data_IF_677595683520
#
_entry.id   IF_677595683520
#
_cell.length_a   1.000
_cell.length_b   1.000
_cell.length_c   1.000
_cell.angle_alpha   90.00
_cell.angle_beta   90.00
_cell.angle_gamma   90.00
#
_symmetry.space_group_name_H-M   'P 1'
#
loop_
_entity.id
_entity.type
_entity.pdbx_description
1 polymer ?
#
# COMPACT_ATOMS: atom_id res chain seq x y z
N UNK A 1 -17.61 2.61 2.51
CA UNK A 1 -17.62 2.10 3.46
C UNK A 1 -16.88 1.42 4.15
N UNK A 2 -16.04 1.77 6.05
CA UNK A 2 -15.06 1.00 5.98
C UNK A 2 -15.52 0.48 7.46
N UNK A 3 -15.00 -0.85 7.62
CA UNK A 3 -15.28 -1.59 8.51
C UNK A 3 -13.88 -2.79 9.64
N UNK A 4 -13.93 -3.17 11.04
CA UNK A 4 -13.30 -3.87 11.26
C UNK A 4 -13.94 -4.76 11.84
N UNK A 5 -13.48 -6.13 11.94
CA UNK A 5 -14.24 -7.34 12.27
C UNK A 5 -13.29 -8.08 12.65
N UNK A 6 -13.82 -8.82 14.14
CA UNK A 6 -12.84 -9.49 15.05
C UNK A 6 -13.92 -11.06 15.40
N UNK A 7 -14.03 -12.08 14.58
CA UNK A 7 -15.34 -12.77 14.84
C UNK A 7 -14.71 -14.11 15.64
N UNK A 8 -14.96 -14.58 16.58
CA UNK A 8 -14.43 -15.91 17.01
C UNK A 8 -15.43 -17.41 16.62
N UNK A 9 -16.02 -17.05 16.05
CA UNK A 9 -17.40 -18.18 15.47
C UNK A 9 -17.96 -18.18 14.22
N UNK A 10 -16.31 -17.09 13.14
CA UNK A 10 -17.11 -16.62 11.35
C UNK A 10 -17.64 -18.19 10.89
N UNK A 11 -19.04 -18.02 10.27
CA UNK A 11 -19.24 -18.85 9.26
C UNK A 11 -18.81 -18.34 8.14
N UNK A 12 -18.47 -19.57 7.54
CA UNK A 12 -18.19 -19.28 5.91
C UNK A 12 -19.46 -18.94 4.91
N UNK A 13 -19.13 -17.69 4.65
CA UNK A 13 -21.17 -17.31 3.44
C UNK A 13 -20.89 -18.01 2.28
N UNK A 14 -21.81 -18.53 1.55
CA UNK A 14 -21.25 -18.39 -0.20
C UNK A 14 -20.52 -17.92 -0.89
N UNK A 15 -20.52 -18.19 -2.16
CA UNK A 15 -19.71 -17.44 -2.98
C UNK A 15 -20.45 -16.29 -3.24
N UNK A 16 -20.48 -15.18 -3.58
CA UNK A 16 -21.14 -14.24 -3.76
C UNK A 16 -20.53 -12.80 -4.93
N UNK A 17 -21.03 -11.79 -5.18
CA UNK A 17 -20.86 -11.06 -6.19
C UNK A 17 -21.37 -9.53 -5.44
N UNK A 18 -20.60 -8.64 -5.91
CA UNK A 18 -20.88 -7.02 -5.03
C UNK A 18 -20.89 -6.08 -6.09
N UNK A 19 -21.30 -4.78 -6.36
CA UNK A 19 -20.91 -3.84 -7.37
C UNK A 19 -20.28 -3.05 -6.92
N UNK A 20 -19.49 -3.09 -5.81
CA UNK A 20 -18.27 -1.78 -5.35
C UNK A 20 -16.98 -2.66 -5.43
N UNK A 21 -15.57 -2.01 -5.00
CA UNK A 21 -14.42 -2.35 -4.92
C UNK A 21 -14.20 -2.75 -3.72
N UNK A 22 -13.98 -3.95 -2.72
CA UNK A 22 -13.69 -4.43 -1.74
C UNK A 22 -12.37 -4.66 -1.79
N UNK A 23 -11.62 -3.71 -0.73
CA UNK A 23 -10.44 -3.94 -0.20
C UNK A 23 -10.61 -4.81 1.21
N UNK A 24 -9.73 -5.99 1.48
CA UNK A 24 -9.87 -6.99 2.18
C UNK A 24 -8.35 -7.13 2.67
N UNK A 25 -7.92 -6.74 4.09
CA UNK A 25 -7.14 -6.08 4.66
C UNK A 25 -6.33 -7.21 6.02
N UNK A 26 -6.31 -8.35 5.47
CA UNK A 26 -5.75 -9.28 6.27
C UNK A 26 -5.33 -9.24 7.99
N UNK A 27 -5.59 -9.61 9.03
CA UNK A 27 -4.76 -9.43 9.95
C UNK A 27 -4.55 -10.73 10.89
N UNK A 28 -5.49 -11.44 10.91
CA UNK A 28 -5.48 -12.87 12.11
C UNK A 28 -6.80 -13.72 11.57
N UNK A 29 -6.34 -15.05 11.56
CA UNK A 29 -6.95 -16.01 11.48
C UNK A 29 -6.28 -17.65 10.30
N UNK A 30 -6.73 -18.17 10.13
CA UNK A 30 -6.65 -19.48 9.31
C UNK A 30 -7.54 -19.86 8.25
N UNK A 31 -7.41 -19.40 7.18
CA UNK A 31 -8.50 -19.32 6.03
C UNK A 31 -7.84 -19.07 4.51
N UNK A 32 -8.61 -19.59 3.78
CA UNK A 32 -8.36 -19.40 2.15
C UNK A 32 -9.07 -18.33 1.75
N UNK A 33 -8.87 -17.24 0.91
CA UNK A 33 -9.89 -16.33 -0.23
C UNK A 33 -9.84 -16.93 -1.01
N UNK A 34 -10.97 -17.45 -1.37
CA UNK A 34 -11.30 -18.11 -3.09
C UNK A 34 -12.02 -16.81 -3.82
N UNK A 35 -11.29 -16.66 -5.35
CA UNK A 35 -11.49 -15.59 -5.94
C UNK A 35 -11.73 -16.26 -7.43
N UNK A 36 -12.95 -16.09 -7.80
CA UNK A 36 -13.25 -16.50 -9.11
C UNK A 36 -12.75 -18.08 -9.58
N UNK A 37 -13.21 -18.75 -8.44
CA UNK A 37 -12.58 -20.39 -8.62
C UNK A 37 -11.16 -20.69 -8.02
N UNK A 38 -10.50 -19.38 -7.44
CA UNK A 38 -8.58 -19.62 -7.24
C UNK A 38 -8.87 -19.57 -6.08
N UNK A 39 -8.82 -20.76 -4.90
CA UNK A 39 -8.17 -20.36 -3.22
C UNK A 39 -7.13 -19.93 -3.64
N UNK A 40 -6.21 -19.01 -2.60
CA UNK A 40 -4.91 -19.27 -1.78
C UNK A 40 -5.30 -18.78 -0.38
N UNK A 41 -4.31 -18.89 0.78
CA UNK A 41 -4.00 -19.12 1.80
C UNK A 41 -3.74 -17.63 2.08
N UNK A 42 -4.25 -16.99 3.11
CA UNK A 42 -3.77 -15.61 3.14
C UNK A 42 -3.19 -15.32 4.36
N UNK A 43 -1.84 -14.67 4.48
CA UNK A 43 -0.89 -14.08 5.78
C UNK A 43 -1.45 -12.58 6.12
N UNK A 44 -0.79 -12.72 7.59
CA UNK A 44 -1.13 -11.13 8.31
C UNK A 44 0.18 -9.97 6.93
N UNK A 45 -0.94 -9.26 6.39
CA UNK A 45 0.19 -8.25 5.66
C UNK A 45 -0.55 -8.08 4.66
N UNK A 46 -1.68 -9.55 4.09
CA UNK A 46 -2.30 -9.85 2.95
C UNK A 46 -3.32 -8.65 2.53
N UNK A 47 -3.59 -8.17 1.58
CA UNK A 47 -4.65 -7.57 1.05
C UNK A 47 -4.88 -7.78 -0.38
N UNK A 48 -6.32 -8.24 -0.16
CA UNK A 48 -7.28 -8.79 -0.96
C UNK A 48 -8.02 -7.66 -2.26
N UNK A 49 -7.97 -7.07 -3.22
CA UNK A 49 -8.59 -6.35 -3.84
C UNK A 49 -9.88 -7.06 -4.44
N UNK A 50 -10.90 -7.15 -4.34
CA UNK A 50 -11.74 -7.80 -5.20
C UNK A 50 -12.24 -6.56 -5.93
N UNK A 51 -12.65 -6.98 -7.41
CA UNK A 51 -13.15 -5.63 -8.26
C UNK A 51 -14.53 -6.16 -8.49
N UNK A 52 -15.64 -5.08 -8.73
CA UNK A 52 -17.28 -5.27 -9.10
C UNK A 52 -17.35 -6.69 -9.49
N UNK A 53 -18.52 -7.16 -8.98
CA UNK A 53 -18.93 -8.74 -10.20
C UNK A 53 -18.09 -9.66 -10.13
N UNK A 54 -17.02 -9.46 -9.46
CA UNK A 54 -16.07 -10.91 -9.14
C UNK A 54 -16.56 -11.66 -7.79
N UNK A 55 -17.13 -13.07 -8.24
CA UNK A 55 -17.56 -14.27 -7.27
C UNK A 55 -15.96 -14.57 -6.40
N UNK A 56 -16.15 -14.22 -4.96
CA UNK A 56 -15.43 -14.50 -4.10
C UNK A 56 -16.03 -14.70 -3.00
N UNK A 57 -15.38 -15.92 -1.70
CA UNK A 57 -15.35 -15.91 -0.24
C UNK A 57 -14.30 -16.64 0.28
N UNK A 58 -14.32 -16.38 1.37
CA UNK A 58 -13.20 -16.93 2.42
C UNK A 58 -13.98 -18.54 2.82
N UNK A 59 -12.75 -19.54 3.18
CA UNK A 59 -12.77 -20.87 3.24
C UNK A 59 -12.40 -21.20 4.67
N UNK A 60 -12.83 -21.05 5.76
CA UNK A 60 -12.17 -21.39 7.05
C UNK A 60 -11.74 -22.73 6.91
N UNK A 61 -10.44 -22.45 7.61
CA UNK A 61 -9.82 -23.65 7.73
C UNK A 61 -9.91 -24.48 9.27
N UNK A 62 -10.00 -23.72 10.68
CA UNK A 62 -9.83 -23.53 12.03
C UNK A 62 -10.51 -22.53 12.47
N UNK A 63 -10.98 -22.27 13.73
CA UNK A 63 -12.22 -21.80 14.54
C UNK A 63 -10.91 -20.96 15.86
N UNK A 64 -9.88 -21.92 15.66
CA UNK A 64 -8.95 -21.45 16.97
C UNK A 64 -8.68 -20.45 17.24
N UNK A 65 -8.56 -19.41 16.52
CA UNK A 65 -8.12 -18.21 16.55
C UNK A 65 -9.33 -17.41 15.91
N UNK A 66 -9.44 -16.03 16.38
CA UNK A 66 -10.10 -15.02 15.90
C UNK A 66 -9.80 -14.35 14.60
N UNK A 67 -10.86 -14.54 13.78
CA UNK A 67 -10.80 -14.06 12.19
C UNK A 67 -10.33 -12.27 12.31
N UNK A 68 -9.11 -11.98 12.29
CA UNK A 68 -9.46 -10.29 11.97
C UNK A 68 -9.23 -9.86 10.81
N UNK A 69 -9.81 -8.62 10.40
CA UNK A 69 -9.39 -8.08 9.29
C UNK A 69 -10.18 -6.70 8.70
N UNK A 70 -9.63 -5.68 8.07
CA UNK A 70 -10.26 -4.42 8.09
C UNK A 70 -10.96 -5.00 6.36
N UNK A 71 -11.93 -4.05 6.17
CA UNK A 71 -13.22 -4.56 4.88
C UNK A 71 -13.30 -2.63 4.84
N UNK A 72 -12.94 -2.61 3.58
CA UNK A 72 -12.91 -1.10 2.66
C UNK A 72 -13.47 -1.36 1.57
N UNK A 73 -15.31 -0.67 1.06
CA UNK A 73 -16.46 -1.02 0.29
C UNK A 73 -15.74 0.69 -0.20
N UNK A 74 -15.83 0.89 -1.56
CA UNK A 74 -15.24 1.87 -2.60
C UNK A 74 -16.47 1.62 -3.44
N UNK A 75 -17.19 2.20 -3.79
CA UNK A 75 -18.29 2.42 -5.02
C UNK A 75 -17.43 2.73 -6.33
N UNK A 76 -18.28 2.35 -7.31
CA UNK A 76 -17.70 2.64 -8.88
C UNK A 76 -17.74 4.09 -9.17
N UNK A 77 -19.02 4.79 -8.69
CA UNK A 77 -19.11 6.20 -9.21
C UNK A 77 -18.03 6.58 -7.91
N UNK A 78 -17.75 6.69 -6.93
CA UNK A 78 -16.38 7.03 -6.39
C UNK A 78 -15.11 7.25 -6.88
N UNK A 79 -14.98 5.45 -7.47
CA UNK A 79 -13.97 5.55 -8.37
C UNK A 79 -13.57 6.27 -9.74
N UNK A 80 -15.27 6.22 -10.32
CA UNK A 80 -14.89 7.28 -11.58
C UNK A 80 -14.58 8.84 -11.19
N UNK A 81 -15.17 9.38 -10.41
CA UNK A 81 -15.01 10.11 -9.65
C UNK A 81 -13.14 11.07 -9.71
N UNK A 82 -12.37 9.56 -8.79
CA UNK A 82 -11.05 10.08 -8.24
C UNK A 82 -10.60 10.10 -9.48
N UNK A 83 -10.60 8.69 -10.87
CA UNK A 83 -10.19 8.69 -11.89
C UNK A 83 -9.89 9.96 -13.00
N UNK A 84 -10.77 11.06 -12.38
CA UNK A 84 -11.07 12.33 -13.06
C UNK A 84 -10.44 13.15 -12.77
N UNK A 85 -9.70 12.95 -10.93
CA UNK A 85 -9.20 13.76 -10.47
C UNK A 85 -7.49 13.36 -10.50
N UNK A 86 -7.22 12.61 -10.84
CA UNK A 86 -5.67 11.65 -10.77
C UNK A 86 -6.04 10.14 -10.96
N UNK A 87 -5.45 9.48 -11.95
CA UNK A 87 -5.19 8.33 -12.19
C UNK A 87 -4.42 7.39 -11.02
N UNK A 88 -3.73 8.15 -10.35
CA UNK A 88 -2.82 7.29 -9.34
C UNK A 88 -4.04 7.43 -8.09
N UNK A 89 -4.72 7.80 -8.09
CA UNK A 89 -5.99 7.29 -6.97
C UNK A 89 -6.04 5.47 -6.87
N UNK A 90 -6.22 5.23 -8.34
CA UNK A 90 -6.89 3.87 -8.49
C UNK A 90 -6.28 2.78 -9.13
N UNK A 91 -4.50 3.08 -8.91
CA UNK A 91 -3.98 2.52 -10.06
C UNK A 91 -4.36 0.60 -9.63
N UNK A 92 -4.51 0.39 -8.61
CA UNK A 92 -4.95 -1.32 -8.24
C UNK A 92 -6.08 -1.00 -8.23
N UNK A 93 -7.05 -0.62 -8.63
CA UNK A 93 -8.46 -0.74 -8.68
C UNK A 93 -8.54 -1.00 -10.59
N UNK A 94 -7.37 -0.22 -10.90
CA UNK A 94 -8.05 -0.70 -12.87
C UNK A 94 -6.93 -1.99 -12.90
N UNK A 95 -5.74 -2.34 -12.32
CA UNK A 95 -4.93 -3.31 -12.28
C UNK A 95 -6.21 -4.53 -11.74
N UNK A 96 -6.74 -4.54 -10.89
CA UNK A 96 -7.31 -5.55 -10.08
C UNK A 96 -8.51 -6.13 -11.09
N UNK A 97 -9.54 -4.68 -12.05
CA UNK A 97 -9.72 -4.96 -13.26
C UNK A 97 -9.64 -5.69 -14.26
N UNK A 98 -8.73 -5.37 -14.60
CA UNK A 98 -7.92 -5.67 -16.12
C UNK A 98 -7.36 -6.59 -16.01
N UNK A 99 -6.51 -7.04 -14.73
CA UNK A 99 -5.77 -8.07 -14.77
C UNK A 99 -5.68 -9.20 -14.09
N UNK A 100 -6.78 -9.21 -13.54
CA UNK A 100 -7.49 -10.20 -12.54
C UNK A 100 -6.46 -10.26 -11.57
N UNK A 101 -5.07 -9.06 -11.09
CA UNK A 101 -4.59 -9.07 -10.05
C UNK A 101 -4.58 -8.58 -8.88
N UNK A 102 -5.35 -9.44 -7.96
CA UNK A 102 -6.23 -9.38 -6.60
C UNK A 102 -5.71 -9.46 -5.35
N UNK A 103 -4.60 -10.18 -4.87
CA UNK A 103 -3.65 -10.14 -4.66
C UNK A 103 -2.36 -9.30 -4.11
N UNK A 104 -2.23 -8.46 -2.69
CA UNK A 104 -0.93 -8.27 -2.34
C UNK A 104 -0.51 -8.07 -1.46
N UNK A 105 0.88 -8.25 -0.89
CA UNK A 105 0.93 -8.40 0.20
C UNK A 105 2.34 -7.20 0.73
N UNK A 106 2.14 -6.41 2.03
CA UNK A 106 2.81 -5.68 2.08
C UNK A 106 3.60 -6.08 3.31
N UNK A 107 4.76 -5.58 3.86
CA UNK A 107 5.71 -5.43 4.65
C UNK A 107 4.99 -5.24 5.84
N UNK A 108 5.88 -5.40 6.90
CA UNK A 108 5.37 -5.27 8.53
C UNK A 108 5.01 -3.84 8.22
N UNK A 109 6.19 -3.21 8.58
CA UNK A 109 6.20 -1.16 8.33
C UNK A 109 4.97 -0.54 7.20
N UNK A 110 4.86 -1.05 6.39
CA UNK A 110 4.13 -0.66 5.67
C UNK A 110 2.50 -0.83 6.10
N UNK A 111 2.25 -1.58 6.27
CA UNK A 111 1.20 -2.41 6.88
C UNK A 111 0.72 -2.18 7.79
N UNK A 112 1.43 -1.93 8.94
CA UNK A 112 1.56 -0.97 10.05
C UNK A 112 0.86 0.31 10.08
N UNK A 113 1.51 1.05 8.74
CA UNK A 113 1.39 2.44 8.05
C UNK A 113 -0.16 2.68 7.46
N UNK A 114 -0.63 1.38 7.03
CA UNK A 114 -2.10 1.21 6.67
C UNK A 114 -3.21 0.86 7.24
N UNK A 115 -2.60 0.20 8.53
CA UNK A 115 -3.53 0.00 9.83
C UNK A 115 -3.58 1.43 10.18
N UNK A 116 -2.86 2.27 10.59
CA UNK A 116 -3.09 3.28 11.26
C UNK A 116 -4.04 4.43 10.14
N UNK A 117 -3.70 4.18 8.94
CA UNK A 117 -4.48 4.42 8.04
C UNK A 117 -5.61 4.78 8.09
N UNK A 118 -6.40 3.35 8.32
CA UNK A 118 -7.67 2.44 8.54
C UNK A 118 -8.30 3.35 9.57
N UNK A 119 -7.76 2.88 11.12
CA UNK A 119 -8.55 3.14 11.72
C UNK A 119 -8.74 5.11 12.19
N UNK A 120 -7.52 5.69 11.61
CA UNK A 120 -8.07 7.19 11.36
C UNK A 120 -9.18 7.66 10.54
N UNK A 121 -9.37 6.97 9.30
CA UNK A 121 -10.81 6.50 8.23
C UNK A 121 -12.15 6.50 8.89
N UNK A 122 -11.72 4.72 10.02
CA UNK A 122 -13.06 4.83 10.97
C UNK A 122 -13.38 5.63 11.98
N UNK A 123 -12.47 6.14 12.72
CA UNK A 123 -12.39 6.96 13.55
C UNK A 123 -13.56 8.65 13.32
N UNK A 124 -13.25 8.85 11.57
CA UNK A 124 -13.56 9.70 11.77
C UNK A 124 -15.08 9.87 10.77
N UNK A 125 -15.21 8.42 10.43
CA UNK A 125 -16.26 7.41 9.85
C UNK A 125 -17.56 7.70 11.28
N UNK A 126 -17.35 7.54 12.24
CA UNK A 126 -18.00 7.45 13.46
C UNK A 126 -18.17 9.10 14.67
N UNK A 127 -17.02 9.61 13.70
CA UNK A 127 -17.00 10.80 14.38
C UNK A 127 -18.40 11.95 14.23
N UNK A 128 -18.94 12.69 14.98
CA UNK A 128 -19.88 13.90 14.82
C UNK A 128 -19.09 15.39 14.99
N UNK A 129 -17.32 15.28 14.30
CA UNK A 129 -16.73 16.33 14.11
C UNK A 129 -17.41 17.27 13.11
N UNK A 130 -16.80 18.88 13.63
CA UNK A 130 -16.95 19.77 12.31
C UNK A 130 -16.35 19.37 11.04
N UNK A 131 -16.67 19.19 10.18
CA UNK A 131 -15.69 18.96 8.82
C UNK A 131 -15.21 17.18 8.73
N UNK A 132 -16.36 16.51 9.63
CA UNK A 132 -16.56 14.79 9.14
C UNK A 132 -16.07 14.97 7.79
N UNK A 133 -17.20 15.14 7.41
CA UNK A 133 -16.88 14.15 5.48
C UNK A 133 -16.15 14.83 4.79
N UNK A 134 -15.31 15.79 4.67
CA UNK A 134 -13.98 16.41 4.44
C UNK A 134 -12.92 15.49 5.04
N UNK A 135 -12.96 15.47 6.70
CA UNK A 135 -11.96 14.59 7.00
C UNK A 135 -11.87 12.87 6.59
N UNK A 136 -12.96 12.47 6.38
CA UNK A 136 -13.29 11.54 5.70
C UNK A 136 -13.12 11.12 4.39
N UNK A 137 -13.06 12.30 3.45
CA UNK A 137 -12.44 12.52 2.40
C UNK A 137 -11.08 12.19 2.08
N UNK A 138 -10.25 13.58 2.43
CA UNK A 138 -9.15 13.38 2.97
C UNK A 138 -8.45 12.00 3.10
N UNK A 139 -9.11 11.44 4.12
CA UNK A 139 -8.63 10.04 5.05
C UNK A 139 -8.09 9.25 3.94
N UNK A 140 -9.64 9.06 3.61
CA UNK A 140 -9.37 7.91 2.52
C UNK A 140 -8.60 8.11 1.41
N UNK A 141 -8.63 9.13 0.92
CA UNK A 141 -7.53 9.09 -0.68
C UNK A 141 -6.10 9.25 -0.03
N UNK A 142 -5.90 9.54 1.22
CA UNK A 142 -4.33 9.76 1.46
C UNK A 142 -4.06 7.43 1.99
N UNK A 143 -5.43 6.89 2.41
CA UNK A 143 -4.58 5.53 2.63
C UNK A 143 -4.48 5.34 0.79
N UNK A 144 -5.82 5.06 -0.36
CA UNK A 144 -6.09 4.88 -1.14
C UNK A 144 -4.37 5.39 -2.12
N UNK A 145 -3.85 6.36 -2.38
CA UNK A 145 -2.38 7.09 -2.27
C UNK A 145 -1.31 6.01 -1.98
N UNK A 146 -1.43 6.11 -0.80
CA UNK A 146 -0.37 5.20 0.03
C UNK A 146 -0.13 3.80 -0.29
N UNK A 147 -1.50 3.22 -0.26
CA UNK A 147 -1.27 1.72 -1.45
C UNK A 147 -1.10 1.87 -2.36
N UNK A 148 -1.46 2.79 -3.39
CA UNK A 148 -0.82 2.58 -4.58
C UNK A 148 0.65 3.23 -5.16
N UNK A 149 1.14 3.75 -4.08
CA UNK A 149 2.61 4.44 -4.26
C UNK A 149 3.39 3.58 -3.82
N UNK A 150 3.09 2.62 -3.20
CA UNK A 150 4.21 1.13 -2.85
C UNK A 150 3.85 0.46 -3.76
N UNK A 151 2.77 0.49 -4.28
CA UNK A 151 2.93 -1.01 -5.22
C UNK A 151 3.44 -0.61 -6.48
N UNK A 152 3.09 0.78 -7.13
CA UNK A 152 3.42 1.16 -7.72
C UNK A 152 4.86 1.18 -8.22
N UNK A 153 5.30 2.16 -7.10
CA UNK A 153 7.06 2.19 -6.90
C UNK A 153 7.82 0.61 -7.02
N UNK A 154 7.25 -0.37 -5.88
CA UNK A 154 8.32 -1.81 -6.00
C UNK A 154 8.01 -2.37 -7.61
N UNK A 155 6.66 -2.00 -8.20
CA UNK A 155 6.85 -2.65 -9.52
C UNK A 155 7.51 -2.33 -10.75
N UNK A 156 7.54 -0.65 -10.86
CA UNK A 156 8.45 0.31 -11.09
C UNK A 156 9.82 0.83 -10.26
N UNK A 157 10.77 0.03 -10.49
CA UNK A 157 12.05 0.56 -9.53
C UNK A 157 12.25 1.60 -10.34
N UNK A 158 12.41 2.90 -10.04
CA UNK A 158 13.03 4.18 -10.88
C UNK A 158 14.42 3.65 -10.72
N UNK A 159 14.68 3.74 -11.45
CA UNK A 159 16.57 3.10 -11.81
C UNK A 159 16.74 4.63 -11.60
N UNK A 160 17.43 4.98 -10.22
CA UNK A 160 17.43 6.55 -10.26
C UNK A 160 18.60 6.94 -10.92
N UNK A 161 18.29 7.51 -11.83
CA UNK A 161 19.40 8.90 -12.60
C UNK A 161 18.89 9.71 -11.15
N UNK A 162 20.07 10.29 -10.62
CA UNK A 162 20.55 11.74 -9.53
C UNK A 162 19.79 11.66 -8.12
N UNK A 163 18.69 11.24 -7.80
CA UNK A 163 18.22 10.86 -6.92
C UNK A 163 18.62 9.74 -5.54
N UNK A 164 19.23 8.91 -6.27
CA UNK A 164 19.59 7.76 -5.36
C UNK A 164 21.21 7.96 -5.17
N UNK A 165 22.12 8.62 -6.02
CA UNK A 165 23.34 8.70 -5.89
C UNK A 165 23.51 9.69 -4.73
N UNK A 166 22.82 10.60 -4.58
CA UNK A 166 23.04 11.40 -2.92
C UNK A 166 22.67 10.42 -1.90
N UNK A 167 21.45 9.97 -2.12
CA UNK A 167 20.83 8.64 -0.64
C UNK A 167 22.42 7.93 -0.85
N UNK A 168 22.80 7.28 -1.74
CA UNK A 168 24.01 6.40 -1.55
C UNK A 168 25.11 7.05 -1.11
N UNK A 169 25.72 8.03 -2.04
CA UNK A 169 26.40 8.71 -0.86
C UNK A 169 26.97 9.30 0.45
N UNK A 170 25.13 9.71 0.54
CA UNK A 170 25.07 9.86 2.16
C UNK A 170 24.88 8.57 2.77
N UNK A 171 24.59 7.87 2.77
CA UNK A 171 24.54 6.64 3.40
C UNK A 171 26.31 6.00 3.53
N UNK A 172 26.82 5.68 2.47
CA UNK A 172 28.08 5.90 2.34
C UNK A 172 28.97 6.60 3.19
N UNK A 173 28.56 7.76 3.84
CA UNK A 173 29.53 8.90 4.51
C UNK A 173 28.86 8.43 6.24
N UNK A 174 27.83 8.25 6.29
CA UNK A 174 27.18 8.07 7.00
C UNK A 174 27.75 6.83 7.61
N UNK A 175 28.31 5.64 7.05
CA UNK A 175 28.69 4.69 7.72
C UNK A 175 30.28 4.42 7.70
N UNK A 176 30.62 6.04 7.14
CA UNK A 176 32.43 5.84 7.16
C UNK A 176 32.59 7.30 7.66
N UNK A 177 32.01 7.52 8.98
CA UNK A 177 32.41 9.19 9.31
C UNK A 177 33.20 9.28 10.12
N UNK A 178 34.34 7.62 10.43
CA UNK A 178 35.71 7.86 11.09
C UNK A 178 36.81 7.51 10.31
N UNK A 179 36.47 8.02 9.02
CA UNK A 179 37.94 7.39 8.04
C UNK A 179 37.80 8.18 7.40
N UNK A 180 38.90 8.38 6.24
CA UNK A 180 39.20 9.94 5.30
C UNK A 180 38.26 9.75 3.84
N UNK A 181 37.11 10.48 4.55
CA UNK A 181 36.22 10.71 3.40
C UNK A 181 36.66 11.99 2.12
N UNK A 182 37.38 11.65 1.62
CA UNK A 182 38.07 12.81 0.43
C UNK A 182 37.15 11.94 -0.85
N UNK A 183 36.80 13.85 -1.55
CA UNK A 183 35.91 13.51 -3.12
C UNK A 183 36.47 12.53 -3.98
N UNK A 184 37.49 11.65 -3.83
CA UNK A 184 37.89 10.60 -4.84
C UNK A 184 37.73 9.56 -4.11
N UNK A 185 37.01 9.04 -2.85
CA UNK A 185 36.70 7.83 -2.07
C UNK A 185 35.19 8.04 -2.66
N UNK A 186 34.67 8.83 -2.32
CA UNK A 186 33.11 9.01 -2.75
C UNK A 186 33.36 9.09 -3.95
N UNK A 187 33.75 9.12 -5.05
CA UNK A 187 33.65 8.89 -6.32
C UNK A 187 34.25 7.88 -7.07
N UNK A 188 35.21 7.19 -6.32
CA UNK A 188 35.13 5.33 -6.57
C UNK A 188 34.25 4.97 -5.99
N UNK A 189 33.79 5.06 -4.86
CA UNK A 189 32.71 4.03 -4.48
C UNK A 189 31.58 4.28 -5.28
N UNK A 190 31.06 5.35 -5.87
CA UNK A 190 30.09 4.88 -6.74
C UNK A 190 30.29 5.75 -8.47
N UNK A 191 31.48 5.08 -8.39
CA UNK A 191 32.23 4.52 -9.66
C UNK A 191 32.03 5.91 -10.93
N UNK A 192 31.81 6.78 -10.43
CA UNK A 192 31.62 8.25 -11.10
C UNK A 192 33.17 8.97 -10.93
N UNK A 193 33.67 10.14 -11.42
CA UNK A 193 34.52 10.87 -11.27
C UNK A 193 34.79 11.89 -10.54
N UNK A 194 35.38 12.52 -10.10
CA UNK A 194 35.28 13.54 -8.98
C UNK A 194 34.83 14.51 -8.86
N UNK A 195 35.57 15.40 -10.73
CA UNK A 195 34.55 16.24 -11.00
C UNK A 195 32.75 16.00 -11.04
N UNK A 196 32.47 14.90 -11.76
CA UNK A 196 30.91 14.74 -11.49
C UNK A 196 30.11 14.62 -10.42
N UNK A 197 30.92 14.35 -9.16
CA UNK A 197 30.59 14.00 -7.96
C UNK A 197 30.33 15.83 -7.27
N UNK A 198 31.99 16.98 -7.55
CA UNK A 198 31.93 17.88 -7.24
C UNK A 198 30.76 18.87 -7.65
N UNK A 199 30.18 18.98 -9.47
CA UNK A 199 29.21 19.19 -9.50
C UNK A 199 27.78 18.37 -9.29
N UNK A 200 28.19 17.86 -8.93
CA UNK A 200 26.52 17.10 -8.46
C UNK A 200 26.22 17.56 -7.04
N UNK A 201 27.11 17.29 -6.00
CA UNK A 201 26.91 18.03 -5.03
C UNK A 201 26.16 19.45 -5.18
N UNK A 202 27.10 20.81 -6.07
CA UNK A 202 26.48 21.89 -6.49
C UNK A 202 25.54 22.03 -6.83
N UNK A 203 25.38 21.60 -7.46
CA UNK A 203 23.41 21.24 -8.43
C UNK A 203 22.80 21.20 -7.30
N UNK A 204 22.90 20.20 -6.12
CA UNK A 204 21.41 19.41 -5.73
C UNK A 204 22.04 20.24 -4.30
N UNK A 205 22.79 20.47 -3.69
CA UNK A 205 22.97 21.49 -2.60
C UNK A 205 22.64 23.24 -2.58
N UNK A 206 22.87 23.50 -3.69
CA UNK A 206 22.71 24.58 -4.40
C UNK A 206 23.76 25.71 -3.64
N UNK A 207 25.09 25.21 -3.28
CA UNK A 207 25.98 25.83 -3.16
C UNK A 207 27.47 26.10 -3.87
#
# INVERSE_FOLDING_TARGET
EAFYYSDLNFQTLPAHTHDYYEFYLFLEGDLDLEISGHARPLHPGDMVLVPPGVSHHALMHSSDRPYRRFVLWVSQEYVARLLKESPDYVFLMQRAATSSRCYYHFHEAEFSSIQSRLIRLLEEFHSNRYGRNAAVYLALNDLLLYMNRIIYEREHPVVSGSGDLMQEITLFIDEHLTEDLSLDVLANHVCLSKYYIAHYFKDSLGI
#
